data_IF_744079279540
#
_entry.id   IF_744079279540
#
_cell.length_a   1.000
_cell.length_b   1.000
_cell.length_c   1.000
_cell.angle_alpha   90.00
_cell.angle_beta   90.00
_cell.angle_gamma   90.00
#
_symmetry.space_group_name_H-M   'P 1'
#
loop_
_entity.id
_entity.type
_entity.pdbx_description
1 polymer ?
#
# COMPACT_ATOMS: atom_id res chain seq x y z
N UNK A 1 -3.33 4.71 30.15
CA UNK A 1 -2.86 6.56 30.04
C UNK A 1 -4.14 7.08 29.35
N UNK A 2 -4.20 8.59 29.56
CA UNK A 2 -5.06 9.62 29.09
C UNK A 2 -4.20 9.96 27.43
N UNK A 3 -4.33 10.03 26.43
CA UNK A 3 -3.37 10.26 25.42
C UNK A 3 -3.08 12.07 25.25
N UNK A 4 -2.04 12.09 25.22
CA UNK A 4 -1.36 13.42 25.29
C UNK A 4 -1.89 14.26 24.04
N UNK A 5 -2.47 15.81 24.15
CA UNK A 5 -2.99 16.31 23.13
C UNK A 5 -2.10 16.19 22.20
N UNK A 6 -0.44 16.09 21.54
CA UNK A 6 0.27 15.66 20.51
C UNK A 6 -0.50 14.21 19.90
N UNK A 7 -0.68 13.24 20.40
CA UNK A 7 -1.45 12.20 20.29
C UNK A 7 -2.54 12.15 19.36
N UNK A 8 -3.53 12.93 20.05
CA UNK A 8 -4.66 12.93 19.58
C UNK A 8 -4.57 13.87 18.12
N UNK A 9 -3.58 15.34 17.92
CA UNK A 9 -3.33 15.73 16.72
C UNK A 9 -3.21 14.75 15.93
N UNK A 10 -1.92 13.70 16.12
CA UNK A 10 -1.67 13.10 15.20
C UNK A 10 -2.65 11.50 14.33
N UNK A 11 -3.53 11.26 15.50
CA UNK A 11 -4.58 10.91 15.15
C UNK A 11 -5.44 11.14 14.43
N UNK A 12 -5.77 12.54 14.26
CA UNK A 12 -6.76 13.50 13.60
C UNK A 12 -5.95 13.35 12.01
N UNK A 13 -5.12 13.86 12.47
CA UNK A 13 -4.00 14.40 11.05
C UNK A 13 -4.08 13.36 10.18
N UNK A 14 -3.82 11.81 10.34
CA UNK A 14 -3.71 10.44 9.51
C UNK A 14 -4.80 10.25 8.91
N UNK A 15 -6.06 9.99 10.45
CA UNK A 15 -7.52 10.16 9.62
C UNK A 15 -7.81 10.86 8.05
N UNK A 16 -7.93 12.73 8.48
CA UNK A 16 -7.93 13.34 8.22
C UNK A 16 -6.69 13.35 6.58
N UNK A 17 -5.66 12.60 6.71
CA UNK A 17 -4.76 12.66 4.96
C UNK A 17 -4.94 11.00 4.27
N UNK A 18 -5.57 10.22 5.32
CA UNK A 18 -5.57 8.77 4.76
C UNK A 18 -7.30 9.09 3.71
N UNK A 19 -8.23 9.69 4.35
CA UNK A 19 -9.43 10.30 3.97
C UNK A 19 -8.89 11.14 2.18
N UNK A 20 -8.64 12.77 2.22
CA UNK A 20 -8.35 13.39 1.14
C UNK A 20 -6.81 13.27 0.70
N UNK A 21 -5.91 12.51 1.17
CA UNK A 21 -4.51 12.57 1.02
C UNK A 21 -3.79 14.00 1.71
N UNK A 22 -2.48 14.28 1.65
CA UNK A 22 -1.63 14.71 2.62
C UNK A 22 -1.78 16.04 1.34
N UNK A 23 -1.78 16.18 0.40
CA UNK A 23 -1.96 17.59 -0.55
C UNK A 23 -3.27 18.18 -0.20
N UNK A 24 -4.57 17.40 0.01
CA UNK A 24 -5.86 17.46 -0.05
C UNK A 24 -6.38 18.08 1.35
N UNK A 25 -5.14 18.27 2.33
CA UNK A 25 -5.35 18.45 3.88
C UNK A 25 -4.81 19.54 4.18
N UNK A 26 -5.40 20.40 5.19
CA UNK A 26 -4.22 21.76 5.21
C UNK A 26 -4.28 21.31 6.94
N UNK A 27 -3.07 22.29 8.05
CA UNK A 27 -3.38 22.44 9.01
C UNK A 27 -4.43 23.02 9.90
N UNK A 28 -5.44 24.02 9.27
CA UNK A 28 -6.27 24.43 9.50
C UNK A 28 -7.69 23.39 9.32
N UNK A 29 -7.87 22.31 8.69
CA UNK A 29 -8.65 21.08 8.72
C UNK A 29 -7.99 20.62 10.30
N UNK A 30 -6.96 20.36 10.61
CA UNK A 30 -6.71 19.36 11.27
C UNK A 30 -6.74 20.22 13.00
N UNK A 31 -6.71 21.20 12.83
CA UNK A 31 -7.02 22.10 14.02
C UNK A 31 -8.36 22.22 13.92
N UNK A 32 -9.39 22.32 13.45
CA UNK A 32 -11.00 22.30 13.22
C UNK A 32 -11.56 20.77 13.91
N UNK A 33 -10.83 19.86 13.39
CA UNK A 33 -11.15 18.56 13.63
C UNK A 33 -10.93 18.42 15.21
N UNK A 34 -9.04 18.40 15.37
CA UNK A 34 -9.10 18.59 17.04
C UNK A 34 -10.00 19.77 17.77
N UNK A 35 -10.51 20.60 17.55
CA UNK A 35 -11.15 21.55 18.12
C UNK A 35 -10.34 22.19 18.73
N UNK A 36 -9.03 23.03 18.01
CA UNK A 36 -7.99 23.64 18.55
C UNK A 36 -7.78 25.14 17.50
N UNK A 37 -7.42 25.70 18.06
CA UNK A 37 -6.85 26.95 17.06
C UNK A 37 -6.03 26.69 16.12
N UNK A 38 -5.89 26.99 14.92
CA UNK A 38 -4.69 26.75 13.62
C UNK A 38 -3.17 27.26 14.51
N UNK A 39 -3.36 28.13 15.21
CA UNK A 39 -2.11 28.70 15.82
C UNK A 39 -1.44 28.13 16.85
N UNK A 40 -2.51 27.23 17.80
CA UNK A 40 -1.87 26.51 19.02
C UNK A 40 -1.35 24.86 17.89
N UNK A 41 -1.61 24.43 16.85
CA UNK A 41 -1.15 23.37 16.13
C UNK A 41 0.71 23.62 15.83
N UNK A 42 0.93 24.79 15.77
CA UNK A 42 2.16 25.15 15.34
C UNK A 42 2.83 25.29 16.36
N UNK A 43 2.16 25.23 17.92
CA UNK A 43 3.40 24.94 19.18
C UNK A 43 3.66 23.28 19.15
N UNK A 44 3.00 22.52 18.36
CA UNK A 44 3.04 21.14 18.45
C UNK A 44 4.04 20.49 17.41
N UNK A 45 3.68 21.23 15.79
CA UNK A 45 4.72 20.59 15.19
C UNK A 45 5.02 22.05 14.25
N UNK A 46 6.24 22.13 13.64
CA UNK A 46 6.43 23.18 13.14
C UNK A 46 6.10 23.13 11.17
N UNK A 47 5.13 21.97 10.70
CA UNK A 47 4.58 22.16 9.80
C UNK A 47 3.75 21.03 9.51
N UNK A 48 3.28 20.99 8.12
CA UNK A 48 2.26 19.28 8.11
C UNK A 48 2.98 18.34 7.65
N UNK A 49 4.64 18.70 7.04
CA UNK A 49 5.68 17.21 6.77
C UNK A 49 5.90 16.68 8.00
N UNK A 50 5.96 17.84 9.05
CA UNK A 50 6.49 17.19 10.31
C UNK A 50 5.44 16.55 11.17
N UNK A 51 4.50 16.54 10.96
CA UNK A 51 3.12 15.38 11.38
C UNK A 51 3.34 14.48 10.52
N UNK A 52 3.30 14.42 9.08
CA UNK A 52 2.86 13.40 8.47
C UNK A 52 4.56 12.49 8.84
N UNK A 53 5.79 12.89 8.77
CA UNK A 53 6.75 12.43 8.89
C UNK A 53 6.49 11.42 10.28
N UNK A 54 6.04 12.19 11.11
CA UNK A 54 6.08 11.48 12.67
C UNK A 54 5.08 10.47 12.69
N UNK A 55 3.60 10.73 12.45
CA UNK A 55 2.73 9.45 11.96
C UNK A 55 3.06 8.10 11.18
N UNK A 56 4.05 8.49 10.33
CA UNK A 56 4.90 7.10 9.36
C UNK A 56 6.24 7.21 10.07
N UNK A 57 7.09 7.78 11.29
CA UNK A 57 7.93 7.15 11.81
C UNK A 57 7.47 6.40 12.82
N UNK A 58 6.61 6.74 13.68
CA UNK A 58 5.96 5.85 14.33
C UNK A 58 5.57 4.63 14.38
N UNK A 59 4.85 4.85 12.66
CA UNK A 59 3.94 3.62 12.93
C UNK A 59 5.15 2.16 12.08
N UNK A 60 6.21 3.19 11.37
CA UNK A 60 7.28 2.19 10.73
C UNK A 60 8.32 1.61 12.16
N UNK A 61 8.59 2.74 12.96
CA UNK A 61 8.93 2.18 14.14
C UNK A 61 8.15 0.89 14.86
N UNK A 62 7.12 1.09 15.37
CA UNK A 62 6.13 -0.47 15.42
C UNK A 62 6.40 -1.31 15.33
N UNK A 63 6.32 -1.25 13.84
CA UNK A 63 6.26 -2.51 12.67
C UNK A 63 7.99 -3.01 12.27
N UNK A 64 9.00 -2.04 12.44
CA UNK A 64 10.17 -2.82 12.91
C UNK A 64 10.07 -3.55 14.24
N UNK A 65 10.00 -2.78 15.60
CA UNK A 65 9.62 -3.63 16.50
C UNK A 65 8.78 -4.72 16.73
N UNK A 66 7.93 -5.11 16.04
CA UNK A 66 6.89 -6.49 15.51
C UNK A 66 8.22 -7.14 15.00
N UNK A 67 8.42 -6.76 14.06
CA UNK A 67 8.98 -7.71 12.76
C UNK A 67 10.79 -8.31 13.89
N UNK A 68 11.06 -7.68 14.49
CA UNK A 68 12.48 -7.80 15.39
C UNK A 68 11.85 -8.90 16.18
N UNK A 69 10.29 -8.23 17.16
CA UNK A 69 10.38 -9.63 17.88
C UNK A 69 9.58 -10.80 17.89
N UNK A 70 9.07 -10.93 16.02
CA UNK A 70 8.40 -12.01 15.36
C UNK A 70 10.07 -13.09 14.80
N UNK A 71 11.08 -12.15 15.43
CA UNK A 71 12.02 -13.24 14.67
C UNK A 71 12.06 -14.53 15.57
N UNK A 72 11.97 -16.18 15.56
CA UNK A 72 12.52 -17.15 15.58
C UNK A 72 13.78 -17.65 15.35
N UNK A 73 14.69 -18.04 16.22
CA UNK A 73 15.70 -18.63 15.90
C UNK A 73 15.31 -20.31 14.86
N UNK A 74 16.05 -20.48 14.10
CA UNK A 74 16.03 -21.58 13.39
C UNK A 74 14.98 -21.81 12.30
N UNK A 75 14.20 -20.60 12.40
CA UNK A 75 12.94 -20.45 11.18
C UNK A 75 13.38 -20.36 9.94
N UNK A 76 12.79 -21.16 8.78
CA UNK A 76 12.67 -21.43 7.59
C UNK A 76 12.61 -19.84 7.00
N UNK A 77 12.62 -19.50 5.82
CA UNK A 77 12.65 -18.53 5.24
C UNK A 77 10.96 -18.31 4.68
N UNK A 78 10.31 -19.49 4.86
CA UNK A 78 8.80 -19.70 4.37
C UNK A 78 7.96 -18.69 5.82
N UNK A 79 8.41 -19.84 7.08
CA UNK A 79 8.13 -19.30 7.84
C UNK A 79 8.04 -17.78 8.50
N UNK A 80 9.61 -17.35 8.57
CA UNK A 80 9.63 -15.61 8.28
C UNK A 80 8.53 -14.81 7.74
N UNK A 81 8.54 -15.03 6.25
CA UNK A 81 7.83 -14.37 5.93
C UNK A 81 6.07 -14.54 6.38
N UNK A 82 5.78 -16.00 6.74
CA UNK A 82 4.27 -16.20 7.29
C UNK A 82 4.43 -15.32 8.74
N UNK A 83 5.28 -15.55 9.55
CA UNK A 83 5.02 -14.37 10.55
C UNK A 83 5.24 -12.69 10.21
N UNK A 84 6.08 -12.67 9.31
CA UNK A 84 5.99 -10.99 9.15
C UNK A 84 4.71 -10.38 7.79
N UNK A 85 4.14 -11.42 7.30
CA UNK A 85 2.70 -10.80 6.81
C UNK A 85 1.52 -11.20 7.99
N UNK A 86 1.50 -11.88 9.04
CA UNK A 86 0.48 -11.39 10.17
C UNK A 86 0.95 -10.21 11.12
N UNK A 87 2.33 -9.90 11.21
CA UNK A 87 2.78 -8.88 12.01
C UNK A 87 2.00 -7.50 10.89
N UNK A 88 2.31 -7.62 10.00
CA UNK A 88 1.52 -6.45 8.67
C UNK A 88 0.37 -6.45 9.22
N UNK A 89 -0.43 -6.95 9.46
CA UNK A 89 -1.84 -6.97 9.18
C UNK A 89 -2.30 -6.58 10.83
N UNK A 90 -1.61 -7.42 11.65
CA UNK A 90 -2.33 -6.56 13.16
C UNK A 90 -1.68 -4.96 12.97
N UNK A 91 -0.55 -4.95 12.57
CA UNK A 91 0.49 -3.23 12.65
C UNK A 91 -0.83 -1.96 12.24
N UNK A 92 -1.43 -2.86 10.66
CA UNK A 92 -2.02 -2.18 10.17
C UNK A 92 -3.69 -2.34 10.74
N UNK A 93 -4.13 -2.88 11.77
CA UNK A 93 -5.15 -2.82 12.18
C UNK A 93 -4.76 -1.87 13.49
N UNK A 94 -3.64 -1.70 14.15
CA UNK A 94 -3.87 -0.84 15.18
C UNK A 94 -3.58 0.17 14.66
N UNK A 95 -2.86 0.60 13.74
CA UNK A 95 -2.68 1.83 12.69
C UNK A 95 -3.33 2.21 11.32
N UNK A 96 -4.85 2.18 11.36
CA UNK A 96 -5.53 1.83 9.90
C UNK A 96 -5.53 3.25 9.22
N UNK A 97 -4.70 4.10 9.47
CA UNK A 97 -4.98 5.45 8.62
C UNK A 97 -3.11 5.39 8.44
N UNK A 98 -2.31 5.56 9.21
CA UNK A 98 -0.79 5.62 8.60
C UNK A 98 -0.43 4.86 7.34
N UNK A 99 -1.09 3.60 7.47
CA UNK A 99 -0.69 2.83 6.33
C UNK A 99 -0.67 3.21 4.70
N UNK A 100 -1.83 4.26 4.69
CA UNK A 100 -1.80 4.93 3.26
C UNK A 100 -0.62 6.14 3.23
N UNK A 101 -0.60 6.88 4.65
CA UNK A 101 0.60 7.56 4.07
C UNK A 101 1.92 6.93 3.90
N UNK A 102 2.09 5.84 4.28
CA UNK A 102 3.64 4.67 3.92
C UNK A 102 3.39 4.29 2.84
N UNK A 103 2.11 4.08 2.66
CA UNK A 103 2.22 3.38 1.02
C UNK A 103 2.16 4.51 0.04
N UNK A 104 2.08 5.99 0.37
CA UNK A 104 2.30 6.87 -0.75
C UNK A 104 3.75 7.37 -0.39
N UNK A 105 4.24 6.35 -0.86
CA UNK A 105 5.90 6.40 -0.72
C UNK A 105 6.76 7.36 -1.47
N UNK A 106 5.70 8.30 -2.75
CA UNK A 106 6.35 9.33 -2.93
C UNK A 106 6.96 10.45 -2.61
N UNK A 107 6.06 10.68 -1.41
CA UNK A 107 6.71 11.83 -0.65
C UNK A 107 7.78 11.28 0.58
N UNK A 108 8.01 9.58 0.81
CA UNK A 108 9.19 9.21 1.78
C UNK A 108 10.20 9.02 0.50
N UNK A 109 10.29 8.81 -0.25
CA UNK A 109 11.54 8.57 -1.43
C UNK A 109 11.95 10.12 -1.70
N UNK A 110 11.43 11.14 -1.31
CA UNK A 110 11.60 12.48 -1.81
C UNK A 110 13.13 13.11 -0.58
N UNK A 111 12.86 11.92 0.64
CA UNK A 111 13.79 11.95 1.91
C UNK A 111 14.86 11.30 1.35
N UNK A 112 16.58 12.40 2.34
CA UNK A 112 17.73 11.85 1.64
C UNK A 112 18.09 10.62 2.89
N UNK A 113 18.82 10.07 1.95
CA UNK A 113 19.17 8.36 2.61
C UNK A 113 19.40 7.96 4.25
N UNK A 114 19.40 9.16 4.76
CA UNK A 114 20.28 9.18 5.91
C UNK A 114 19.20 9.72 7.20
N UNK A 115 18.67 10.17 6.40
CA UNK A 115 17.09 10.77 7.21
C UNK A 115 16.25 9.76 8.47
N UNK A 116 15.91 9.64 9.96
CA UNK A 116 15.29 8.62 9.90
C UNK A 116 14.46 8.17 10.01
N UNK A 117 13.43 8.48 8.92
CA UNK A 117 12.32 7.84 7.76
C UNK A 117 13.11 7.07 7.00
N UNK A 118 13.83 7.40 6.12
CA UNK A 118 14.12 6.53 5.36
C UNK A 118 15.01 5.19 5.75
N UNK A 119 15.68 5.65 6.96
CA UNK A 119 16.25 4.17 7.85
C UNK A 119 15.43 3.57 8.41
N UNK A 120 14.71 4.07 9.08
CA UNK A 120 13.51 3.43 9.46
C UNK A 120 13.00 2.32 8.74
N UNK A 121 12.33 3.08 7.60
CA UNK A 121 11.83 2.12 6.13
C UNK A 121 12.56 1.35 5.64
N UNK A 122 13.93 1.61 5.35
CA UNK A 122 14.77 0.28 4.51
C UNK A 122 15.01 -0.95 6.17
N UNK A 123 15.11 -0.50 7.30
CA UNK A 123 15.17 -1.57 8.41
C UNK A 123 14.02 -2.51 8.04
N UNK A 124 12.83 -1.87 7.79
CA UNK A 124 11.39 -2.81 7.52
C UNK A 124 11.64 -3.52 6.33
N UNK A 125 12.37 -2.69 5.57
CA UNK A 125 12.97 -3.64 4.35
C UNK A 125 13.77 -4.77 4.50
N UNK A 126 14.29 -4.62 5.29
CA UNK A 126 15.73 -5.66 5.64
C UNK A 126 15.23 -7.16 6.03
N UNK A 127 14.34 -6.47 7.12
CA UNK A 127 13.42 -8.16 7.71
C UNK A 127 13.13 -8.88 6.40
N UNK A 128 12.43 -8.21 5.38
CA UNK A 128 11.73 -9.21 3.92
C UNK A 128 12.61 -10.23 3.40
N UNK A 129 14.00 -9.09 2.30
CA UNK A 129 14.90 -9.51 1.87
C UNK A 129 15.94 -10.32 2.51
N UNK A 130 16.16 -10.79 4.31
CA UNK A 130 16.79 -11.62 4.81
C UNK A 130 16.18 -12.68 4.79
N UNK A 131 14.79 -12.85 5.21
CA UNK A 131 13.34 -13.74 5.16
C UNK A 131 13.78 -14.70 3.32
N UNK A 132 13.77 -13.80 2.52
CA UNK A 132 13.69 -14.56 1.09
C UNK A 132 14.81 -15.04 0.78
N UNK A 133 15.80 -14.22 1.43
CA UNK A 133 17.46 -14.57 1.24
C UNK A 133 17.70 -15.95 1.84
N UNK A 134 17.57 -15.93 2.84
CA UNK A 134 17.35 -17.31 3.17
C UNK A 134 16.93 -18.54 3.24
N UNK A 135 15.12 -18.43 2.48
CA UNK A 135 14.57 -19.27 1.98
C UNK A 135 15.38 -19.89 0.95
N UNK A 136 16.00 -18.83 -0.24
CA UNK A 136 16.44 -19.31 -1.23
C UNK A 136 17.75 -20.08 -1.23
N UNK A 137 18.46 -19.41 -0.38
CA UNK A 137 19.84 -20.78 0.63
C UNK A 137 19.73 -21.88 0.96
N UNK A 138 18.39 -21.92 1.36
CA UNK A 138 18.31 -23.13 2.24
C UNK A 138 17.20 -24.18 0.83
N UNK A 139 16.84 -23.73 -0.15
CA UNK A 139 15.99 -24.53 -1.15
C UNK A 139 15.02 -24.72 -1.54
N UNK A 140 14.42 -23.62 -0.73
CA UNK A 140 12.43 -23.16 -0.51
C UNK A 140 11.87 -22.85 -1.25
N UNK A 141 12.87 -21.96 -1.77
CA UNK A 141 11.92 -21.16 -3.33
C UNK A 141 12.65 -21.00 -4.38
N UNK A 142 12.26 -20.67 -5.45
CA UNK A 142 12.46 -21.26 -6.90
C UNK A 142 13.47 -19.51 -6.74
N UNK A 143 14.84 -20.36 -7.51
CA UNK A 143 16.02 -19.22 -7.78
C UNK A 143 15.71 -18.47 -9.45
N UNK A 144 14.78 -18.74 -10.27
CA UNK A 144 14.50 -18.16 -11.53
C UNK A 144 14.12 -16.87 -11.42
N UNK A 145 13.01 -16.46 -10.11
CA UNK A 145 12.45 -14.82 -10.07
C UNK A 145 13.48 -14.31 -9.06
N UNK A 146 14.09 -12.67 -9.33
CA UNK A 146 14.97 -12.29 -8.94
C UNK A 146 14.26 -11.77 -7.29
N UNK A 147 14.96 -11.95 -6.32
CA UNK A 147 14.45 -11.98 -5.04
C UNK A 147 13.98 -10.12 -4.71
N UNK A 148 14.40 -9.38 -5.86
CA UNK A 148 13.78 -8.20 -5.33
C UNK A 148 12.49 -7.50 -5.55
N UNK A 149 12.39 -8.29 -7.31
CA UNK A 149 11.18 -8.50 -7.75
C UNK A 149 9.89 -9.08 -7.14
N UNK A 150 10.29 -10.45 -6.39
CA UNK A 150 9.69 -10.76 -6.00
C UNK A 150 9.23 -10.31 -4.18
N UNK A 151 10.30 -9.63 -3.25
CA UNK A 151 10.07 -9.03 -1.99
C UNK A 151 8.74 -7.75 -2.73
N UNK A 152 9.11 -6.94 -3.96
CA UNK A 152 7.98 -6.39 -3.89
C UNK A 152 6.43 -6.68 -4.62
N UNK A 153 7.11 -7.73 -5.15
CA UNK A 153 5.38 -8.04 -5.83
C UNK A 153 4.46 -8.58 -3.90
N UNK A 154 5.20 -9.02 -3.39
CA UNK A 154 4.73 -10.13 -1.89
C UNK A 154 4.16 -8.58 -1.20
N UNK A 155 5.49 -7.81 -1.00
CA UNK A 155 4.82 -6.41 -0.13
C UNK A 155 3.79 -5.44 -0.95
N UNK A 156 3.83 -5.48 -2.60
CA UNK A 156 2.64 -4.52 -2.42
C UNK A 156 1.48 -5.28 -2.46
N UNK A 157 1.34 -6.44 -2.09
CA UNK A 157 -0.61 -7.64 -2.08
C UNK A 157 -0.36 -7.42 -0.97
N UNK A 158 0.54 -7.57 0.12
CA UNK A 158 0.56 -7.63 1.42
C UNK A 158 -0.66 -5.62 1.84
N UNK A 159 0.15 -4.86 1.38
CA UNK A 159 -0.24 -3.68 1.64
C UNK A 159 -1.24 -3.26 0.96
N UNK A 160 -1.77 -4.16 -0.79
CA UNK A 160 -2.71 -3.60 -1.24
C UNK A 160 -4.01 -3.88 -0.91
N UNK A 161 -3.72 -5.64 -0.12
CA UNK A 161 -4.51 -6.04 0.92
C UNK A 161 -5.17 -5.70 1.90
N UNK A 162 -4.47 -5.04 2.37
CA UNK A 162 -4.89 -3.82 3.98
C UNK A 162 -5.40 -2.88 3.60
N UNK A 163 -5.36 -2.17 2.58
CA UNK A 163 -6.11 -0.92 1.65
C UNK A 163 -7.56 -1.57 1.63
N UNK A 164 -7.52 -2.56 0.82
CA UNK A 164 -9.19 -2.92 0.41
C UNK A 164 -9.99 -3.29 1.47
N UNK A 165 -9.55 -3.58 1.99
CA UNK A 165 -9.92 -4.65 3.42
C UNK A 165 -9.87 -4.11 5.05
N UNK A 166 -9.72 -2.33 5.08
CA UNK A 166 -9.59 -2.07 6.59
C UNK A 166 -10.39 -2.14 7.25
N UNK A 167 -12.02 -2.22 6.57
CA UNK A 167 -13.18 -1.97 7.61
C UNK A 167 -13.40 -3.45 8.27
N UNK A 168 -12.99 -4.83 7.54
CA UNK A 168 -12.88 -6.22 7.76
C UNK A 168 -11.37 -6.62 8.27
N UNK A 169 -10.46 -6.31 7.90
CA UNK A 169 -9.04 -6.49 8.38
C UNK A 169 -8.98 -7.20 9.77
N UNK A 170 -9.33 -6.85 10.93
CA UNK A 170 -9.52 -7.73 12.09
C UNK A 170 -9.94 -8.87 12.12
N UNK A 171 -11.28 -9.06 11.24
CA UNK A 171 -11.95 -10.23 11.50
C UNK A 171 -11.47 -10.88 10.22
N UNK A 172 -10.42 -10.79 9.16
CA UNK A 172 -10.42 -11.35 8.31
C UNK A 172 -9.13 -11.89 7.90
N UNK A 173 -8.02 -11.41 8.55
CA UNK A 173 -6.76 -11.63 8.93
C UNK A 173 -6.31 -12.82 8.96
N UNK A 174 -6.43 -13.78 9.07
CA UNK A 174 -5.81 -14.61 8.62
C UNK A 174 -6.40 -15.44 7.94
N UNK A 175 -7.77 -15.14 7.16
CA UNK A 175 -7.76 -15.89 5.81
C UNK A 175 -7.27 -15.29 4.72
N UNK A 176 -7.28 -13.90 5.06
CA UNK A 176 -6.35 -12.91 4.13
C UNK A 176 -4.77 -13.56 3.78
N UNK A 177 -4.77 -13.92 4.87
CA UNK A 177 -2.53 -14.29 5.74
C UNK A 177 -2.92 -15.48 4.61
N UNK A 178 -3.56 -16.99 4.78
CA UNK A 178 -3.55 -18.13 4.44
C UNK A 178 -3.86 -17.67 2.89
N UNK A 179 -4.61 -17.07 2.41
CA UNK A 179 -4.78 -16.85 0.50
C UNK A 179 -3.31 -16.00 0.10
N UNK A 180 -2.97 -15.16 0.75
CA UNK A 180 -1.50 -14.53 0.14
C UNK A 180 -0.41 -15.75 0.33
N UNK A 181 -0.07 -15.96 1.36
CA UNK A 181 0.64 -17.35 1.73
C UNK A 181 0.48 -18.18 0.36
N UNK A 182 -0.85 -18.76 0.24
CA UNK A 182 -1.16 -19.69 -1.03
C UNK A 182 -0.50 -19.09 -2.10
N UNK A 183 -0.76 -18.26 -2.35
CA UNK A 183 -0.57 -17.63 -3.94
C UNK A 183 0.82 -17.46 -3.78
N UNK A 184 1.84 -16.60 -3.13
CA UNK A 184 2.68 -16.21 -3.12
C UNK A 184 4.07 -17.29 -2.47
N UNK A 185 3.81 -18.37 -1.86
CA UNK A 185 4.51 -18.95 -1.44
C UNK A 185 4.50 -20.72 -1.86
N UNK A 186 3.01 -21.11 -2.13
CA UNK A 186 2.86 -22.24 -2.47
C UNK A 186 3.17 -22.31 -4.48
N UNK A 187 2.23 -21.04 -4.40
CA UNK A 187 2.85 -20.75 -6.50
C UNK A 187 4.09 -20.53 -6.76
N UNK A 188 5.45 -20.68 -5.55
CA UNK A 188 6.71 -19.79 -5.93
C UNK A 188 7.09 -21.45 -5.04
N UNK A 189 6.51 -22.06 -4.69
CA UNK A 189 7.82 -23.42 -3.86
C UNK A 189 8.36 -23.78 -5.02
N UNK A 190 9.83 -24.22 -4.38
CA UNK A 190 10.57 -25.43 -4.83
C UNK A 190 9.80 -26.53 -5.46
N UNK A 191 8.68 -27.28 -6.16
CA UNK A 191 8.42 -28.33 -6.33
C UNK A 191 6.52 -28.13 -6.43
N UNK A 192 5.98 -27.92 -7.46
CA UNK A 192 4.48 -27.95 -7.69
C UNK A 192 4.69 -28.49 -9.17
N UNK A 193 3.78 -29.42 -9.37
CA UNK A 193 4.05 -30.03 -10.85
C UNK A 193 4.03 -29.01 -11.91
N UNK A 194 4.50 -28.61 -12.55
CA UNK A 194 4.52 -28.73 -14.71
C UNK A 194 4.33 -29.99 -14.75
N UNK A 195 2.59 -30.74 -14.08
CA UNK A 195 2.61 -32.14 -14.75
C UNK A 195 2.89 -31.90 -16.97
N UNK A 196 3.07 -33.03 -16.67
CA UNK A 196 3.83 -33.31 -18.21
C UNK A 196 2.14 -32.80 -19.59
N UNK A 197 2.27 -31.58 -19.51
CA UNK A 197 2.02 -31.27 -20.21
C UNK A 197 2.95 -30.79 -21.31
N UNK A 198 3.07 -31.28 -22.22
CA UNK A 198 4.01 -30.81 -23.74
C UNK A 198 4.32 -29.20 -23.56
N UNK A 199 5.51 -28.99 -23.44
CA UNK A 199 5.54 -27.26 -23.97
C UNK A 199 5.10 -26.83 -25.03
N UNK A 200 4.11 -26.53 -25.18
CA UNK A 200 3.82 -25.30 -25.72
C UNK A 200 4.39 -24.11 -25.26
N UNK A 201 4.99 -23.30 -26.48
CA UNK A 201 5.57 -22.49 -26.12
C UNK A 201 4.67 -21.22 -25.57
N UNK A 202 5.03 -20.90 -24.25
CA UNK A 202 3.84 -19.73 -23.57
C UNK A 202 4.28 -18.76 -24.82
N UNK A 203 3.18 -18.32 -25.38
CA UNK A 203 3.01 -17.34 -26.57
C UNK A 203 3.43 -16.03 -25.98
N UNK A 204 4.42 -15.61 -27.25
CA UNK A 204 5.46 -14.19 -26.59
C UNK A 204 4.20 -13.36 -26.41
N UNK A 205 5.11 -12.01 -26.18
CA UNK A 205 4.33 -10.65 -25.33
C UNK A 205 3.30 -10.63 -26.69
N UNK A 206 1.80 -10.63 -26.50
CA UNK A 206 0.95 -10.04 -27.26
C UNK A 206 1.32 -8.94 -27.62
N UNK A 207 1.21 -8.26 -29.16
CA UNK A 207 1.50 -7.31 -29.32
C UNK A 207 0.47 -6.39 -29.69
N UNK A 208 0.15 -5.28 -29.07
CA UNK A 208 -0.48 -3.82 -29.28
C UNK A 208 -1.94 -4.32 -30.00
N UNK A 209 -1.34 -4.73 -31.26
CA UNK A 209 -2.31 -5.09 -32.34
C UNK A 209 -3.52 -6.20 -32.34
N UNK A 210 -2.45 -7.39 -31.56
CA UNK A 210 -3.25 -8.39 -31.45
C UNK A 210 -4.37 -7.95 -30.62
N UNK A 211 -3.73 -7.32 -29.45
CA UNK A 211 -4.77 -6.89 -28.23
C UNK A 211 -6.26 -6.24 -28.94
N UNK A 212 -6.26 -5.35 -29.95
CA UNK A 212 -7.19 -4.70 -30.84
C UNK A 212 -7.70 -5.48 -31.72
N UNK A 213 -7.13 -6.54 -32.31
CA UNK A 213 -8.05 -7.39 -33.39
C UNK A 213 -9.22 -8.20 -32.15
N UNK A 214 -8.60 -8.55 -31.01
CA UNK A 214 -9.46 -9.42 -30.09
C UNK A 214 -10.53 -8.41 -29.24
N UNK A 215 -10.05 -7.41 -28.92
CA UNK A 215 -11.20 -6.54 -28.47
C UNK A 215 -12.08 -5.93 -29.61
N UNK A 216 -11.77 -5.96 -30.60
CA UNK A 216 -13.14 -5.90 -32.10
C UNK A 216 -13.86 -6.91 -32.29
N UNK A 217 -13.23 -8.67 -31.79
CA UNK A 217 -13.86 -9.62 -32.00
C UNK A 217 -14.93 -10.09 -31.17
N UNK A 218 -15.01 -9.10 -29.87
CA UNK A 218 -15.93 -9.18 -28.74
C UNK A 218 -16.94 -8.72 -28.61
N UNK A 219 -18.41 -9.23 -29.07
CA UNK A 219 -19.63 -8.98 -28.85
C UNK A 219 -20.01 -8.46 -27.83
N UNK A 220 -19.75 -7.39 -27.13
CA UNK A 220 -20.51 -6.83 -25.67
C UNK A 220 -21.75 -7.13 -25.63
N UNK A 221 -22.62 -7.24 -24.96
CA UNK A 221 -23.89 -7.82 -24.46
C UNK A 221 -24.14 -6.04 -24.36
N UNK A 222 -25.13 -5.80 -25.42
CA UNK A 222 -25.54 -4.27 -25.66
C UNK A 222 -26.24 -3.67 -24.73
N UNK A 223 -24.99 -2.62 -24.57
CA UNK A 223 -25.43 -1.37 -23.46
C UNK A 223 -26.24 -0.73 -24.25
N UNK A 224 -26.90 -0.39 -23.29
CA UNK A 224 -27.82 0.49 -23.07
C UNK A 224 -27.42 1.79 -23.49
N UNK A 225 -27.24 2.59 -25.44
CA UNK A 225 -26.43 3.68 -25.37
C UNK A 225 -27.15 4.96 -25.05
N UNK A 226 -27.90 4.63 -23.94
CA UNK A 226 -29.08 5.84 -23.12
C UNK A 226 -28.20 6.38 -22.17
N UNK A 227 -27.46 5.45 -21.49
CA UNK A 227 -26.72 5.24 -20.59
C UNK A 227 -25.41 6.31 -20.61
N UNK A 228 -24.91 5.62 -21.68
CA UNK A 228 -23.44 6.15 -22.18
C UNK A 228 -23.99 7.54 -22.12
N UNK A 229 -24.96 8.05 -23.44
CA UNK A 229 -25.25 8.71 -23.73
C UNK A 229 -25.25 10.13 -22.80
N UNK A 230 -26.20 9.83 -21.79
CA UNK A 230 -26.02 10.39 -20.25
C UNK A 230 -24.54 10.87 -19.76
N UNK A 231 -23.87 9.75 -19.22
CA UNK A 231 -22.53 9.68 -18.76
C UNK A 231 -21.43 11.01 -19.76
N UNK A 232 -21.74 10.89 -21.27
CA UNK A 232 -20.77 11.70 -22.04
C UNK A 232 -21.90 13.16 -21.61
N UNK A 233 -22.70 13.27 -21.27
CA UNK A 233 -23.42 14.28 -21.03
C UNK A 233 -22.87 15.52 -19.77
N UNK A 234 -22.92 14.35 -18.98
CA UNK A 234 -22.52 14.95 -17.36
C UNK A 234 -20.84 15.60 -17.51
N UNK A 235 -19.88 14.28 -18.47
CA UNK A 235 -19.29 14.25 -18.81
C UNK A 235 -18.68 15.75 -19.48
N UNK A 236 -19.37 16.51 -20.98
CA UNK A 236 -19.01 17.56 -21.07
C UNK A 236 -19.51 18.79 -20.14
N UNK A 237 -20.55 18.95 -19.13
CA UNK A 237 -20.94 19.14 -18.28
C UNK A 237 -19.90 19.93 -17.14
N UNK A 238 -19.43 18.85 -16.73
CA UNK A 238 -17.84 18.87 -15.88
C UNK A 238 -16.69 19.27 -16.61
N UNK A 239 -16.65 19.47 -17.67
CA UNK A 239 -15.73 19.94 -18.54
C UNK A 239 -15.91 21.60 -18.68
N UNK A 240 -16.81 21.73 -19.07
CA UNK A 240 -17.80 23.09 -19.13
C UNK A 240 -17.12 24.17 -17.62
N UNK A 241 -17.75 23.59 -16.99
CA UNK A 241 -17.73 24.33 -15.45
C UNK A 241 -16.46 23.82 -15.40
N UNK A 242 -15.48 23.62 -15.31
CA UNK A 242 -14.01 23.35 -14.95
C UNK A 242 -13.31 24.33 -15.70
N UNK A 243 -13.96 25.06 -17.00
CA UNK A 243 -12.94 25.65 -18.31
C UNK A 243 -13.72 27.06 -17.44
N UNK A 244 -14.75 27.32 -16.93
CA UNK A 244 -15.38 28.58 -16.47
C UNK A 244 -14.86 28.86 -14.81
N UNK A 245 -14.34 27.63 -14.60
CA UNK A 245 -13.67 28.17 -13.16
C UNK A 245 -12.51 28.28 -14.00
N UNK A 246 -11.49 28.33 -14.45
CA UNK A 246 -10.22 28.49 -14.79
C UNK A 246 -10.46 29.94 -15.70
N UNK A 247 -11.58 30.60 -16.06
CA UNK A 247 -11.49 31.65 -16.50
C UNK A 247 -11.85 32.80 -15.41
N UNK A 248 -12.18 31.99 -14.57
CA UNK A 248 -12.72 32.83 -13.18
C UNK A 248 -11.25 33.18 -12.10
N UNK A 249 -10.38 32.44 -12.13
CA UNK A 249 -9.21 32.62 -11.83
C UNK A 249 -8.16 33.57 -12.23
N UNK A 250 -8.35 33.75 -13.81
CA UNK A 250 -7.44 34.40 -14.52
C UNK A 250 -7.46 35.60 -14.62
N UNK A 251 -8.11 36.08 -13.56
CA UNK A 251 -8.28 37.85 -13.54
C UNK A 251 -8.14 38.16 -11.41
#
# INVERSE_FOLDING_TARGET
MASTRREEILFHAAKLFSERGVAGTTVRDIADEVGILSGSLYHYFGSKDAIVFEIVIAFVDDLNERYEAAQVPGETGRERIDHMVAVSFEAAADHPFATEIYQNESALSSQPEDSPISVAVRRAHDYWADAISRGVRAGEFRVDIDQQHFHRMLRESVWSTVRFNRASLAQDAERLRHDLIAVFLDGFAAGGPVGSASAKAAPGPVRRSEIADRAAAVELPGADDSEFDDLRRDVRELKEAIRELRLLRGN
#
